data_IF_174297082880
#
_entry.id   IF_174297082880
#
_cell.length_a   1.000
_cell.length_b   1.000
_cell.length_c   1.000
_cell.angle_alpha   90.00
_cell.angle_beta   90.00
_cell.angle_gamma   90.00
#
_symmetry.space_group_name_H-M   'P 1'
#
loop_
_entity.id
_entity.type
_entity.pdbx_description
1 polymer ?
#
# COMPACT_ATOMS: atom_id res chain seq x y z
N UNK A 1 -24.94 10.47 2.72
CA UNK A 1 -23.66 10.40 2.96
C UNK A 1 -23.33 9.31 2.36
N UNK A 2 -22.57 8.66 1.58
CA UNK A 2 -22.09 7.75 1.41
C UNK A 2 -21.06 7.21 2.47
N UNK A 3 -21.17 6.10 2.83
CA UNK A 3 -20.31 5.44 4.04
C UNK A 3 -18.96 4.75 3.06
N UNK A 4 -18.06 5.30 3.13
CA UNK A 4 -17.06 4.98 2.88
C UNK A 4 -15.95 3.51 3.74
N UNK A 5 -15.94 2.73 3.31
CA UNK A 5 -15.16 1.28 3.84
C UNK A 5 -13.81 1.76 4.69
N UNK A 6 -13.80 2.91 5.14
CA UNK A 6 -12.01 2.65 6.00
C UNK A 6 -11.87 1.53 6.85
N UNK A 7 -10.63 1.43 7.62
CA UNK A 7 -10.30 0.80 8.47
C UNK A 7 -10.82 1.57 9.91
N UNK A 8 -12.00 0.78 10.34
CA UNK A 8 -12.05 0.98 11.87
C UNK A 8 -11.62 0.58 12.76
N UNK A 9 -10.53 0.75 13.82
CA UNK A 9 -9.85 -0.46 14.92
C UNK A 9 -11.49 -0.57 16.02
N UNK A 10 -12.69 -0.40 15.82
CA UNK A 10 -14.04 -0.35 17.11
C UNK A 10 -13.65 0.41 18.06
N UNK A 11 -12.63 1.43 18.58
CA UNK A 11 -12.47 2.57 19.60
C UNK A 11 -13.13 3.71 19.23
N UNK A 12 -13.44 4.14 20.32
CA UNK A 12 -13.81 5.89 20.54
C UNK A 12 -12.42 6.98 20.04
N UNK A 13 -11.25 6.28 19.96
CA UNK A 13 -9.93 7.27 19.51
C UNK A 13 -10.24 7.82 18.98
N UNK A 14 -9.43 9.02 18.46
CA UNK A 14 -9.32 9.97 17.54
C UNK A 14 -9.03 9.70 16.35
N UNK A 15 -9.39 9.81 15.06
CA UNK A 15 -8.31 9.43 13.77
C UNK A 15 -7.34 9.68 14.12
N UNK A 16 -6.50 8.21 13.60
CA UNK A 16 -5.18 8.09 13.52
C UNK A 16 -4.27 7.57 12.35
N UNK A 17 -3.37 7.80 12.26
CA UNK A 17 -2.41 6.98 11.14
C UNK A 17 -1.58 5.45 12.08
N UNK A 18 -1.62 4.65 11.32
CA UNK A 18 -0.86 3.65 11.82
C UNK A 18 0.06 3.40 10.67
N UNK A 19 1.62 2.98 11.03
CA UNK A 19 2.22 2.91 10.29
C UNK A 19 2.95 1.14 10.08
N UNK A 20 3.52 1.07 9.12
CA UNK A 20 3.30 -0.49 8.57
C UNK A 20 4.59 -0.81 7.66
N UNK A 21 5.10 -2.15 7.81
CA UNK A 21 5.99 -2.60 6.84
C UNK A 21 5.66 -3.66 5.73
N UNK A 22 6.13 -3.85 4.58
CA UNK A 22 5.71 -5.09 3.56
C UNK A 22 6.40 -6.03 4.25
N UNK A 23 6.58 -7.33 4.28
CA UNK A 23 7.06 -8.78 4.50
C UNK A 23 8.10 -8.76 3.67
N UNK A 24 7.89 -9.10 2.18
CA UNK A 24 8.32 -8.68 1.39
C UNK A 24 9.25 -8.12 1.06
N UNK A 25 9.33 -6.97 1.67
CA UNK A 25 10.32 -5.69 1.57
C UNK A 25 11.69 -6.10 2.66
N UNK A 26 11.43 -7.25 3.48
CA UNK A 26 12.23 -7.79 4.21
C UNK A 26 13.16 -8.84 3.58
N UNK A 27 12.99 -9.18 2.69
CA UNK A 27 13.69 -9.95 1.50
C UNK A 27 15.10 -9.75 1.31
N UNK A 28 15.89 -10.60 1.83
CA UNK A 28 17.76 -10.92 1.06
C UNK A 28 17.98 -9.18 2.08
N UNK A 29 17.67 -9.05 3.17
CA UNK A 29 17.73 -8.05 4.34
C UNK A 29 18.64 -9.06 5.31
N UNK A 30 19.67 -8.56 6.28
CA UNK A 30 19.91 -7.10 5.88
C UNK A 30 20.97 -6.94 4.54
N UNK A 31 20.48 -5.47 4.53
CA UNK A 31 21.28 -5.16 2.90
C UNK A 31 23.10 -5.74 3.00
N UNK A 32 22.94 -6.43 1.98
CA UNK A 32 24.16 -6.87 1.03
C UNK A 32 25.37 -8.09 1.98
N UNK A 33 24.02 -8.73 2.95
CA UNK A 33 24.81 -10.00 3.98
C UNK A 33 24.59 -11.26 3.16
N UNK A 34 25.80 -11.34 3.78
CA UNK A 34 25.66 -13.13 3.52
C UNK A 34 24.94 -14.13 3.76
N UNK A 35 23.97 -13.94 5.01
CA UNK A 35 22.64 -14.47 5.52
C UNK A 35 21.43 -13.47 5.84
N UNK A 36 20.48 -14.02 4.93
CA UNK A 36 19.27 -13.03 5.30
C UNK A 36 18.27 -12.91 6.65
N UNK A 37 17.86 -12.01 7.14
CA UNK A 37 17.05 -12.50 8.69
C UNK A 37 16.05 -13.64 8.29
N UNK A 38 16.07 -14.72 9.03
CA UNK A 38 15.05 -15.59 9.37
C UNK A 38 13.68 -14.37 9.50
N UNK A 39 12.73 -15.16 9.33
CA UNK A 39 11.03 -14.92 9.09
C UNK A 39 10.53 -14.10 10.89
N UNK A 40 11.32 -14.64 11.47
CA UNK A 40 11.25 -14.52 13.38
C UNK A 40 12.25 -13.04 13.11
N UNK A 41 13.28 -12.74 13.35
CA UNK A 41 13.82 -11.85 13.18
C UNK A 41 13.42 -10.34 12.37
N UNK A 42 12.50 -10.92 11.07
CA UNK A 42 12.33 -9.46 10.35
C UNK A 42 11.21 -9.05 10.99
N UNK A 43 10.19 -9.88 11.43
CA UNK A 43 8.81 -9.99 12.32
C UNK A 43 9.41 -8.93 13.73
N UNK A 44 10.36 -9.38 14.67
CA UNK A 44 10.93 -8.66 15.51
C UNK A 44 11.63 -7.46 15.18
N UNK A 45 12.28 -7.00 14.27
CA UNK A 45 12.66 -5.74 13.74
C UNK A 45 11.48 -4.66 13.48
N UNK A 46 10.21 -5.30 12.52
CA UNK A 46 9.17 -4.05 12.52
C UNK A 46 9.06 -4.51 13.60
N UNK A 47 9.04 -4.75 14.28
CA UNK A 47 8.12 -4.72 15.60
C UNK A 47 8.63 -3.18 16.41
N UNK A 48 10.07 -3.75 16.63
CA UNK A 48 11.01 -2.51 17.49
C UNK A 48 11.16 -1.16 17.22
N UNK A 49 11.27 -1.21 15.67
CA UNK A 49 11.22 -0.13 15.16
C UNK A 49 9.41 0.59 14.71
N UNK A 50 8.70 0.30 15.96
CA UNK A 50 7.42 1.25 16.34
C UNK A 50 6.91 0.82 15.00
N UNK A 51 6.83 -0.31 13.67
CA UNK A 51 5.81 -0.44 12.89
C UNK A 51 4.61 -0.94 13.90
N UNK A 52 3.51 -1.10 13.47
CA UNK A 52 1.88 -1.61 13.90
C UNK A 52 1.44 -2.57 13.26
N UNK A 53 1.79 -2.66 11.78
CA UNK A 53 1.15 -3.56 10.84
C UNK A 53 1.93 -4.18 10.02
N UNK A 54 1.89 -5.54 9.44
CA UNK A 54 2.82 -6.58 8.59
C UNK A 54 1.72 -6.89 7.46
N UNK A 55 2.14 -5.82 6.16
CA UNK A 55 1.69 -6.44 4.83
C UNK A 55 2.32 -8.01 4.16
N UNK A 56 1.43 -8.63 3.46
CA UNK A 56 1.75 -10.12 3.62
C UNK A 56 0.85 -10.88 2.43
N UNK A 57 1.75 -10.89 1.47
CA UNK A 57 1.39 -12.06 0.35
C UNK A 57 1.69 -13.20 0.85
N UNK A 58 0.65 -14.01 1.29
CA UNK A 58 0.02 -15.56 1.76
C UNK A 58 -1.06 -15.91 1.14
N UNK A 59 -1.29 -17.25 1.77
CA UNK A 59 -2.20 -18.30 1.00
C UNK A 59 -2.56 -18.59 2.00
N UNK A 60 -3.80 -19.80 2.06
CA UNK A 60 -4.93 -20.47 2.87
C UNK A 60 -3.60 -21.85 3.05
N UNK A 61 -2.56 -21.77 3.16
CA UNK A 61 -1.73 -22.73 2.87
C UNK A 61 -0.92 -23.05 4.00
N UNK A 62 -0.18 -24.25 4.86
CA UNK A 62 0.58 -23.88 6.16
C UNK A 62 1.73 -23.16 6.17
N UNK A 63 2.44 -22.41 5.28
CA UNK A 63 3.21 -21.63 4.99
C UNK A 63 2.28 -20.10 5.43
N UNK A 64 1.18 -19.91 5.31
CA UNK A 64 0.52 -18.67 5.26
C UNK A 64 -0.47 -18.31 6.36
N UNK A 65 -0.32 -19.95 7.23
CA UNK A 65 -1.18 -19.51 8.50
C UNK A 65 0.36 -19.69 9.57
N UNK A 66 1.12 -20.34 9.41
CA UNK A 66 2.47 -19.93 9.97
C UNK A 66 2.92 -18.34 10.20
N UNK A 67 3.15 -17.66 9.29
CA UNK A 67 3.51 -16.50 8.92
C UNK A 67 2.30 -15.87 9.62
N UNK A 68 1.13 -15.65 9.37
CA UNK A 68 0.31 -14.65 10.09
C UNK A 68 -0.13 -15.39 11.23
N UNK A 69 0.40 -16.57 12.36
CA UNK A 69 0.50 -16.69 13.33
C UNK A 69 1.60 -15.72 14.30
N UNK A 70 2.99 -16.24 13.40
CA UNK A 70 3.86 -15.45 14.06
C UNK A 70 3.72 -13.46 14.33
N UNK A 71 2.73 -13.20 13.17
CA UNK A 71 2.52 -12.25 12.81
C UNK A 71 1.56 -11.52 13.62
N UNK A 72 0.44 -12.27 14.24
CA UNK A 72 -0.44 -12.58 15.85
C UNK A 72 0.02 -12.02 16.87
N UNK A 73 1.26 -13.02 17.16
CA UNK A 73 1.89 -13.63 18.29
C UNK A 73 3.22 -11.98 18.82
N UNK A 74 3.45 -11.49 17.82
CA UNK A 74 4.68 -10.58 17.72
C UNK A 74 3.67 -9.33 18.68
N UNK A 75 2.04 -9.20 18.15
CA UNK A 75 1.26 -8.03 17.99
C UNK A 75 0.88 -6.80 17.62
N UNK A 76 1.91 -7.56 15.79
CA UNK A 76 1.28 -6.79 14.69
C UNK A 76 0.36 -6.89 14.31
N UNK A 77 -0.33 -6.43 13.80
CA UNK A 77 -1.85 -6.53 12.49
C UNK A 77 -1.35 -7.08 11.32
N UNK A 78 -1.92 -7.71 10.68
CA UNK A 78 -1.92 -8.58 9.84
C UNK A 78 -2.64 -7.87 8.39
N UNK A 79 -1.64 -7.67 7.18
CA UNK A 79 -2.56 -7.09 6.09
C UNK A 79 -2.18 -8.15 5.20
N UNK A 80 -3.51 -8.79 4.22
CA UNK A 80 -3.33 -9.55 3.43
C UNK A 80 -3.91 -9.06 2.40
N UNK A 81 -2.45 -9.12 1.43
CA UNK A 81 -2.72 -8.92 -0.30
C UNK A 81 -2.82 -10.13 -1.19
N UNK A 82 -3.67 -10.07 -1.89
CA UNK A 82 -3.80 -10.91 -3.07
C UNK A 82 -4.30 -9.98 -4.55
N UNK A 83 -3.61 -11.48 -5.40
CA UNK A 83 -4.00 -10.54 -6.61
C UNK A 83 -4.65 -11.61 -7.36
N UNK A 84 -6.22 -11.21 -7.86
CA UNK A 84 -7.11 -12.34 -7.77
C UNK A 84 -7.52 -12.18 -9.39
N UNK A 85 -7.40 -13.01 -10.73
CA UNK A 85 -7.30 -13.45 -12.04
C UNK A 85 -8.91 -13.49 -12.13
N UNK A 86 -9.33 -13.84 -11.10
CA UNK A 86 -11.27 -14.50 -11.66
C UNK A 86 -12.48 -13.91 -10.04
N UNK A 87 -13.23 -14.09 -10.47
CA UNK A 87 -14.21 -14.21 -9.28
C UNK A 87 -14.01 -14.91 -7.78
N UNK A 88 -13.70 -16.32 -7.94
CA UNK A 88 -13.22 -17.17 -7.08
C UNK A 88 -12.03 -17.13 -6.92
N UNK A 89 -11.53 -16.40 -7.48
CA UNK A 89 -9.55 -16.00 -6.33
C UNK A 89 -10.25 -14.99 -5.16
N UNK A 90 -11.00 -13.83 -5.70
CA UNK A 90 -11.07 -13.09 -4.62
C UNK A 90 -11.97 -13.64 -3.57
N UNK A 91 -12.50 -14.28 -3.63
CA UNK A 91 -13.60 -14.80 -3.12
C UNK A 91 -13.29 -15.80 -2.08
N UNK A 92 -12.08 -16.81 -2.32
CA UNK A 92 -11.08 -17.44 -1.47
C UNK A 92 -10.39 -16.53 -0.86
N UNK A 93 -9.47 -15.32 -1.28
CA UNK A 93 -8.75 -15.00 -0.55
C UNK A 93 -9.33 -14.13 0.50
N UNK A 94 -10.42 -13.74 0.34
CA UNK A 94 -11.57 -12.84 1.58
C UNK A 94 -11.50 -13.51 2.69
N UNK A 95 -12.18 -14.97 2.92
CA UNK A 95 -12.71 -16.05 3.40
C UNK A 95 -10.88 -15.80 3.97
N UNK A 96 -10.04 -16.20 3.20
CA UNK A 96 -8.85 -16.88 4.05
C UNK A 96 -8.54 -15.44 5.17
N UNK A 97 -8.92 -14.75 4.44
CA UNK A 97 -8.30 -13.04 5.35
C UNK A 97 -9.11 -13.10 6.15
N UNK A 98 -10.09 -13.13 6.89
CA UNK A 98 -10.98 -13.14 7.51
C UNK A 98 -10.69 -14.15 8.73
N UNK A 99 -10.09 -15.50 8.15
CA UNK A 99 -9.72 -16.74 9.10
C UNK A 99 -8.49 -16.71 9.54
N UNK A 100 -7.53 -15.67 9.08
CA UNK A 100 -6.46 -15.36 9.17
C UNK A 100 -6.34 -14.31 10.49
N UNK A 101 -7.61 -13.94 10.15
CA UNK A 101 -8.05 -12.07 11.58
C UNK A 101 -7.08 -10.93 10.80
N UNK A 102 -6.43 -10.90 9.62
CA UNK A 102 -6.85 -9.79 8.92
C UNK A 102 -6.98 -8.66 9.09
N UNK A 103 -6.66 -7.31 9.19
CA UNK A 103 -7.20 -6.13 9.34
C UNK A 103 -7.93 -5.85 8.59
N UNK A 104 -7.18 -5.61 7.18
CA UNK A 104 -8.41 -5.81 5.79
C UNK A 104 -7.21 -5.93 4.91
N UNK A 105 -7.88 -6.12 3.73
CA UNK A 105 -7.44 -6.75 2.52
C UNK A 105 -7.26 -5.79 1.42
N UNK A 106 -5.60 -5.67 0.90
CA UNK A 106 -5.05 -5.23 -0.66
C UNK A 106 -5.22 -5.69 -1.45
N UNK A 107 -5.88 -5.42 -2.37
CA UNK A 107 -5.90 -5.82 -3.90
C UNK A 107 -5.18 -5.47 -4.95
N UNK A 108 -4.61 -6.14 -5.94
CA UNK A 108 -3.84 -6.11 -6.78
C UNK A 108 -4.93 -6.62 -8.13
N UNK A 109 -6.19 -6.11 -8.71
CA UNK A 109 -6.74 -6.94 -9.84
C UNK A 109 -6.15 -6.87 -11.43
N UNK A 110 -6.40 -8.64 -11.20
CA UNK A 110 -6.24 -9.25 -12.96
C UNK A 110 -4.89 -8.23 -13.38
N UNK A 111 -4.92 -8.25 -14.00
CA UNK A 111 -3.89 -7.51 -15.36
C UNK A 111 -4.59 -6.07 -15.87
N UNK A 112 -3.14 -5.09 -16.96
CA UNK A 112 -3.40 -3.99 -17.63
C UNK A 112 -4.47 -4.27 -18.66
N UNK A 113 -4.00 -6.08 -19.07
CA UNK A 113 -4.62 -6.28 -20.22
C UNK A 113 -6.44 -7.14 -20.21
N UNK A 114 -6.60 -6.85 -19.41
CA UNK A 114 -8.04 -7.78 -19.16
C UNK A 114 -8.82 -5.86 -19.19
N UNK A 115 -10.24 -6.81 -19.54
CA UNK A 115 -10.92 -5.93 -20.13
C UNK A 115 -12.19 -5.10 -18.56
N UNK A 116 -12.35 -3.91 -18.77
CA UNK A 116 -13.19 -3.01 -17.63
C UNK A 116 -14.38 -4.29 -16.90
N UNK A 117 -15.00 -4.47 -17.68
CA UNK A 117 -16.54 -5.46 -17.21
C UNK A 117 -15.62 -6.80 -16.27
N UNK A 118 -14.67 -7.09 -16.81
CA UNK A 118 -14.09 -8.36 -15.83
C UNK A 118 -13.31 -8.02 -15.14
N UNK A 119 -12.47 -7.31 -14.97
CA UNK A 119 -12.06 -6.21 -13.55
C UNK A 119 -12.85 -5.96 -12.76
N UNK A 120 -14.16 -5.35 -13.08
CA UNK A 120 -15.35 -4.37 -12.58
C UNK A 120 -15.95 -6.05 -11.87
N UNK A 121 -15.93 -6.89 -12.17
CA UNK A 121 -16.43 -8.22 -11.67
C UNK A 121 -15.79 -8.63 -10.61
N UNK A 122 -14.83 -8.73 -10.96
CA UNK A 122 -13.72 -8.97 -9.55
C UNK A 122 -13.62 -8.18 -8.37
N UNK A 123 -13.60 -6.89 -8.84
CA UNK A 123 -13.62 -6.02 -7.57
C UNK A 123 -14.77 -6.17 -6.74
N UNK A 124 -15.78 -6.21 -7.36
CA UNK A 124 -17.63 -5.71 -6.95
C UNK A 124 -17.16 -7.08 -6.10
N UNK A 125 -17.22 -8.66 -6.55
CA UNK A 125 -17.35 -9.80 -6.10
C UNK A 125 -16.74 -9.74 -4.87
N UNK A 126 -15.34 -9.18 -4.55
CA UNK A 126 -14.53 -8.81 -3.51
C UNK A 126 -14.89 -8.57 -2.32
N UNK A 127 -15.41 -7.30 -3.10
CA UNK A 127 -16.32 -5.61 -1.88
C UNK A 127 -17.16 -6.54 -1.38
N UNK A 128 -18.33 -7.26 -2.15
CA UNK A 128 -19.25 -7.65 -1.51
C UNK A 128 -19.23 -8.87 -0.52
N UNK A 129 -18.47 -9.72 -0.46
CA UNK A 129 -17.57 -10.78 0.04
C UNK A 129 -16.92 -9.97 1.48
N UNK A 130 -15.81 -9.29 1.34
CA UNK A 130 -15.42 -8.03 2.44
C UNK A 130 -16.00 -7.54 3.32
N UNK A 131 -17.27 -6.90 2.81
CA UNK A 131 -18.47 -6.25 3.50
C UNK A 131 -18.98 -7.32 4.16
N UNK A 132 -19.78 -8.74 3.82
CA UNK A 132 -20.43 -9.38 4.73
C UNK A 132 -19.29 -10.14 5.88
N UNK A 133 -17.98 -9.92 5.91
CA UNK A 133 -17.26 -10.70 6.47
C UNK A 133 -16.58 -9.71 7.24
N UNK A 134 -16.83 -8.48 7.19
CA UNK A 134 -16.35 -6.71 7.99
C UNK A 134 -15.49 -6.71 7.76
N UNK A 135 -14.39 -6.54 6.81
CA UNK A 135 -12.90 -6.26 6.58
C UNK A 135 -12.91 -5.02 5.39
N UNK A 136 -12.54 -4.23 5.75
CA UNK A 136 -11.90 -3.16 4.41
C UNK A 136 -11.26 -3.91 3.30
N UNK A 137 -11.89 -3.58 1.85
CA UNK A 137 -11.12 -4.02 0.94
C UNK A 137 -11.09 -3.07 0.25
N UNK A 138 -9.02 -2.35 -0.34
CA UNK A 138 -8.73 -1.92 -0.84
C UNK A 138 -8.27 -2.65 -1.93
N UNK A 139 -8.33 -1.50 -3.18
CA UNK A 139 -8.29 -1.90 -4.68
C UNK A 139 -6.67 -1.05 -4.73
N UNK A 140 -5.37 -1.87 -4.98
CA UNK A 140 -4.13 -0.85 -5.20
C UNK A 140 -4.04 -0.20 -6.37
N UNK A 141 -3.45 0.81 -6.88
CA UNK A 141 -2.84 1.75 -7.75
C UNK A 141 -1.80 1.00 -8.23
N UNK A 142 -1.18 -0.32 -9.39
CA UNK A 142 -0.56 -0.78 -9.43
C UNK A 142 0.03 -1.15 -10.89
N UNK A 143 1.03 -0.64 -11.69
CA UNK A 143 1.80 -1.11 -12.89
C UNK A 143 1.87 -2.35 -13.41
N UNK A 144 1.09 -2.96 -14.20
CA UNK A 144 0.88 -4.34 -14.41
C UNK A 144 -0.19 -5.01 -14.36
N UNK A 145 -1.26 -4.10 -13.45
CA UNK A 145 -2.89 -4.05 -12.59
C UNK A 145 -3.79 -3.68 -13.38
N UNK A 146 -4.84 -3.68 -13.83
CA UNK A 146 -5.78 -3.58 -14.56
C UNK A 146 -5.95 -1.47 -14.46
N UNK A 147 -5.00 -1.07 -12.84
CA UNK A 147 -5.24 0.44 -12.25
C UNK A 147 -3.99 0.76 -12.31
N UNK A 148 -3.00 0.74 -13.71
CA UNK A 148 -2.01 0.56 -14.22
C UNK A 148 -1.98 2.53 -14.61
N UNK A 149 -2.60 3.19 -14.86
CA UNK A 149 -3.14 4.31 -15.27
C UNK A 149 -4.19 5.22 -14.39
N UNK A 150 -3.81 6.48 -14.53
CA UNK A 150 -5.22 7.09 -14.15
C UNK A 150 -6.25 7.26 -14.62
N UNK A 151 -6.24 7.44 -16.11
CA UNK A 151 -7.59 6.88 -17.16
C UNK A 151 -8.12 5.84 -16.65
N UNK A 152 -7.51 4.70 -16.55
CA UNK A 152 -8.00 3.15 -16.56
C UNK A 152 -8.76 3.06 -15.15
N UNK A 153 -7.96 3.81 -14.11
CA UNK A 153 -8.62 3.71 -12.59
C UNK A 153 -9.61 4.51 -12.25
N UNK A 154 -10.13 5.85 -13.56
CA UNK A 154 -11.26 6.54 -13.06
C UNK A 154 -12.43 5.99 -14.11
N UNK A 155 -11.52 4.84 -14.96
CA UNK A 155 -12.92 3.98 -15.57
C UNK A 155 -13.73 2.60 -14.35
N UNK A 156 -12.67 2.34 -13.73
CA UNK A 156 -12.73 1.65 -12.52
C UNK A 156 -14.01 2.45 -11.68
N UNK A 157 -13.24 3.51 -10.94
CA UNK A 157 -14.18 4.16 -10.30
C UNK A 157 -15.96 4.49 -10.81
N UNK A 158 -15.52 4.93 -11.87
CA UNK A 158 -17.11 4.78 -12.68
C UNK A 158 -17.76 4.07 -12.52
N UNK A 159 -17.54 2.68 -13.08
CA UNK A 159 -18.15 1.20 -12.88
C UNK A 159 -18.55 1.17 -11.53
N UNK A 160 -17.74 1.21 -10.19
CA UNK A 160 -17.75 1.11 -9.22
C UNK A 160 -17.40 2.09 -8.33
N UNK A 161 -18.62 3.40 -8.07
CA UNK A 161 -18.53 4.00 -7.15
C UNK A 161 -17.65 4.45 -5.73
N UNK A 162 -17.98 3.44 -5.27
CA UNK A 162 -17.79 2.89 -3.97
C UNK A 162 -16.45 2.31 -3.53
N UNK A 163 -15.39 2.17 -4.62
CA UNK A 163 -14.53 1.46 -4.68
C UNK A 163 -13.66 2.00 -3.48
N UNK A 164 -12.76 1.59 -2.44
CA UNK A 164 -11.86 1.87 -1.88
C UNK A 164 -10.16 1.69 -2.17
N UNK A 165 -9.52 2.47 -2.26
CA UNK A 165 -8.20 2.48 -2.76
C UNK A 165 -6.97 2.34 -1.94
N UNK A 166 -5.95 1.54 -2.21
CA UNK A 166 -4.54 1.62 -1.69
C UNK A 166 -4.14 2.41 -2.61
N UNK A 167 -3.33 3.82 -2.10
CA UNK A 167 -2.65 4.23 -3.10
C UNK A 167 -1.13 4.46 -2.97
N UNK A 168 -0.66 3.34 -4.06
CA UNK A 168 0.98 3.43 -4.74
C UNK A 168 1.06 4.49 -6.00
N UNK A 169 1.28 5.42 -5.45
CA UNK A 169 1.32 6.28 -6.47
C UNK A 169 2.57 6.42 -7.18
N UNK A 170 3.67 5.59 -7.10
CA UNK A 170 4.84 5.18 -7.67
C UNK A 170 4.32 4.50 -8.91
N UNK A 171 3.58 4.09 -8.97
CA UNK A 171 2.99 3.49 -10.25
C UNK A 171 3.06 4.04 -11.29
N UNK A 172 1.95 5.12 -10.78
CA UNK A 172 1.43 6.52 -11.90
C UNK A 172 2.78 7.18 -12.29
N UNK A 173 3.34 7.28 -11.54
CA UNK A 173 5.19 8.33 -11.64
C UNK A 173 5.33 8.15 -12.11
N UNK A 174 6.05 6.64 -12.52
CA UNK A 174 6.86 5.86 -13.39
C UNK A 174 6.29 6.00 -14.20
N UNK A 175 4.67 5.44 -14.71
CA UNK A 175 4.19 5.11 -16.18
C UNK A 175 3.53 6.16 -16.76
N UNK A 176 3.26 7.23 -16.39
CA UNK A 176 3.10 8.53 -16.44
C UNK A 176 4.27 9.41 -16.97
N UNK A 177 4.74 9.08 -16.47
CA UNK A 177 6.65 9.94 -16.71
C UNK A 177 5.77 11.52 -15.77
N UNK A 178 5.21 11.81 -14.92
CA UNK A 178 4.47 12.59 -13.67
C UNK A 178 5.39 13.34 -12.82
N UNK A 179 5.85 14.53 -13.11
CA UNK A 179 6.70 14.77 -12.64
C UNK A 179 6.94 16.57 -11.50
N UNK A 180 5.06 16.69 -11.52
CA UNK A 180 4.65 17.39 -10.53
C UNK A 180 2.91 18.41 -10.71
N UNK A 181 3.09 18.70 -9.52
CA UNK A 181 1.53 19.36 -9.58
C UNK A 181 1.17 20.11 -10.61
N UNK A 182 1.86 21.04 -10.85
CA UNK A 182 1.55 22.30 -11.95
C UNK A 182 2.03 21.82 -13.13
N UNK A 183 2.48 20.47 -13.71
CA UNK A 183 2.91 20.66 -14.87
C UNK A 183 1.92 19.89 -15.61
N UNK A 184 0.61 19.48 -15.77
CA UNK A 184 -0.19 18.33 -16.66
C UNK A 184 -1.52 18.53 -16.21
N UNK A 185 -2.10 19.44 -14.96
CA UNK A 185 -3.64 18.90 -14.28
C UNK A 185 -3.55 18.08 -13.93
N UNK A 186 -2.42 16.92 -13.56
CA UNK A 186 -2.81 15.59 -12.80
C UNK A 186 -3.65 15.51 -11.38
N UNK A 187 -3.13 16.36 -11.17
CA UNK A 187 -3.78 16.92 -9.39
C UNK A 187 -5.45 17.09 -9.81
N UNK A 188 -6.48 17.29 -10.75
CA UNK A 188 -7.29 17.11 -10.45
C UNK A 188 -7.75 16.16 -11.23
N UNK A 189 -7.05 15.30 -12.04
CA UNK A 189 -7.59 13.95 -12.49
C UNK A 189 -7.15 12.88 -11.50
N UNK A 190 -6.26 13.15 -10.38
CA UNK A 190 -6.02 12.45 -9.07
C UNK A 190 -7.11 12.73 -8.24
N UNK A 191 -7.69 13.71 -7.91
CA UNK A 191 -8.62 13.79 -7.05
C UNK A 191 -9.63 12.92 -6.54
N UNK A 192 -10.19 12.52 -8.11
CA UNK A 192 -11.32 11.59 -7.59
C UNK A 192 -11.07 10.19 -6.94
N UNK A 193 -9.07 9.49 -7.33
CA UNK A 193 -8.79 8.60 -6.45
C UNK A 193 -8.19 8.74 -5.26
N UNK A 194 -7.63 10.31 -5.09
CA UNK A 194 -7.43 10.63 -3.64
C UNK A 194 -8.65 10.80 -2.33
N UNK A 195 -9.88 10.64 -3.09
CA UNK A 195 -11.15 11.04 -2.19
C UNK A 195 -11.73 9.55 -2.15
N UNK A 196 -10.84 8.94 -2.90
CA UNK A 196 -11.31 7.26 -2.32
C UNK A 196 -10.07 6.26 -1.66
N UNK A 197 -8.95 7.58 -1.26
CA UNK A 197 -7.81 6.95 -0.73
C UNK A 197 -8.59 6.28 0.92
N UNK A 198 -8.15 4.83 1.22
CA UNK A 198 -8.18 4.26 2.56
C UNK A 198 -7.04 3.71 3.17
N UNK A 199 -5.87 3.72 2.58
CA UNK A 199 -4.71 2.59 2.55
C UNK A 199 -3.43 3.33 1.50
N UNK A 200 -2.69 3.92 2.08
CA UNK A 200 -1.28 4.57 1.12
C UNK A 200 0.11 3.49 1.13
N UNK A 201 0.62 3.32 0.63
CA UNK A 201 1.74 3.07 0.52
C UNK A 201 3.33 4.03 -0.15
N UNK A 202 3.90 3.61 0.54
CA UNK A 202 5.10 4.79 0.80
C UNK A 202 6.30 4.61 -0.40
N UNK A 203 6.27 3.86 -1.18
CA UNK A 203 7.27 3.57 -1.90
C UNK A 203 7.38 5.46 -3.45
N UNK A 204 8.59 5.64 -3.09
CA UNK A 204 8.79 6.95 -4.41
C UNK A 204 9.86 6.49 -5.36
N UNK A 205 9.06 7.46 -6.51
CA UNK A 205 9.67 7.48 -7.98
C UNK A 205 10.28 8.54 -7.83
N UNK A 206 11.39 8.70 -8.83
CA UNK A 206 11.46 9.91 -9.46
C UNK A 206 11.00 10.12 -10.92
N UNK A 207 9.82 9.63 -11.72
CA UNK A 207 9.06 9.33 -12.48
C UNK A 207 9.83 8.56 -13.88
N UNK A 208 11.56 7.95 -13.87
CA UNK A 208 12.17 7.25 -14.55
C UNK A 208 12.88 5.68 -13.73
N UNK A 209 12.62 5.43 -12.55
CA UNK A 209 12.53 4.26 -11.63
C UNK A 209 11.23 4.83 -10.45
N UNK A 210 10.67 3.68 -10.60
CA UNK A 210 9.47 3.12 -9.69
C UNK A 210 10.20 3.42 -7.79
N UNK A 211 11.00 3.42 -7.57
CA UNK A 211 11.81 3.14 -6.37
C UNK A 211 12.70 3.67 -6.34
N UNK A 212 13.42 4.97 -5.73
CA UNK A 212 14.71 5.19 -5.55
C UNK A 212 15.25 5.55 -3.83
N UNK A 213 16.30 5.79 -3.73
CA UNK A 213 16.75 6.53 -2.51
C UNK A 213 16.75 7.85 -2.35
N UNK A 214 16.35 8.42 -1.40
CA UNK A 214 15.38 9.65 -1.14
C UNK A 214 16.77 9.88 -0.19
N UNK A 215 17.86 9.70 0.29
CA UNK A 215 18.22 10.29 1.41
C UNK A 215 18.30 9.94 2.82
N UNK A 216 18.03 11.11 3.63
CA UNK A 216 17.88 11.11 5.22
C UNK A 216 15.75 11.81 4.88
N UNK A 217 15.26 11.76 3.53
CA UNK A 217 14.40 12.45 3.72
C UNK A 217 14.31 13.95 3.96
N UNK A 218 15.10 14.87 4.60
CA UNK A 218 15.37 16.04 4.75
C UNK A 218 14.78 16.92 3.24
N UNK A 219 15.58 16.78 2.96
CA UNK A 219 14.75 17.42 0.84
C UNK A 219 13.60 16.93 0.79
N UNK A 220 12.44 17.88 1.53
CA UNK A 220 11.08 17.74 0.81
C UNK A 220 10.98 19.11 0.05
N UNK A 221 12.07 20.06 -0.73
CA UNK A 221 11.74 20.51 -1.69
C UNK A 221 10.80 20.23 -2.96
N UNK A 222 10.22 21.34 -3.65
CA UNK A 222 9.04 21.18 -4.59
C UNK A 222 10.12 20.77 -5.71
N UNK A 223 9.76 20.26 -6.88
CA UNK A 223 11.09 19.15 -7.67
C UNK A 223 11.99 18.16 -7.09
N UNK A 224 12.22 17.64 -6.09
CA UNK A 224 12.33 16.70 -5.34
C UNK A 224 11.76 15.41 -5.71
N UNK A 225 12.05 14.12 -5.71
CA UNK A 225 10.86 13.28 -5.70
C UNK A 225 10.19 12.80 -3.76
N UNK A 226 10.84 13.48 -2.89
CA UNK A 226 10.19 13.23 -1.59
C UNK A 226 9.54 14.59 -0.99
N UNK A 227 9.87 15.74 -2.05
CA UNK A 227 9.08 16.59 -2.20
C UNK A 227 7.31 16.30 -3.21
N UNK A 228 7.70 15.74 -3.66
CA UNK A 228 6.43 15.42 -4.45
C UNK A 228 5.42 14.01 -3.75
N UNK A 229 6.00 13.37 -3.26
CA UNK A 229 5.42 12.24 -2.32
C UNK A 229 4.84 12.66 -1.21
N UNK A 230 5.77 13.82 -1.10
CA UNK A 230 4.99 14.58 0.72
C UNK A 230 3.77 15.01 0.61
N UNK A 231 3.58 15.89 -0.61
CA UNK A 231 2.81 16.72 -1.01
C UNK A 231 1.50 15.83 -1.57
N UNK A 232 1.76 14.58 -2.07
CA UNK A 232 0.61 13.83 -2.40
C UNK A 232 0.37 13.04 -1.12
N UNK A 233 1.09 12.55 -0.53
CA UNK A 233 0.80 11.75 0.95
C UNK A 233 -0.07 12.62 2.16
N UNK A 234 0.37 14.21 1.77
CA UNK A 234 -0.52 15.10 2.92
C UNK A 234 -2.27 15.10 2.40
N UNK A 235 -2.28 15.27 0.68
CA UNK A 235 -3.53 15.50 0.07
C UNK A 235 -3.91 14.18 0.47
N UNK A 236 -3.86 13.09 0.29
CA UNK A 236 -4.17 11.75 0.70
C UNK A 236 -4.90 11.77 1.98
N UNK A 237 -4.15 12.03 3.28
CA UNK A 237 -4.04 12.33 4.68
C UNK A 237 -5.37 13.40 4.74
N UNK A 238 -4.60 14.81 4.34
CA UNK A 238 -6.15 15.55 4.77
C UNK A 238 -7.74 15.51 4.06
N UNK A 239 -7.75 14.84 2.83
CA UNK A 239 -9.24 14.05 1.89
C UNK A 239 -9.61 13.04 3.15
N UNK A 240 -8.95 12.33 3.04
CA UNK A 240 -9.33 10.83 4.20
C UNK A 240 -9.62 11.59 5.96
N UNK A 241 -8.93 12.41 6.78
CA UNK A 241 -9.14 13.36 8.07
C UNK A 241 -10.40 13.95 7.73
N UNK A 242 -11.31 14.25 6.49
CA UNK A 242 -12.38 15.43 6.00
C UNK A 242 -13.46 14.30 6.99
N UNK A 243 -13.54 12.90 6.14
CA UNK A 243 -14.09 11.99 6.25
C UNK A 243 -14.15 10.71 7.25
N UNK A 244 -13.41 10.75 8.00
CA UNK A 244 -12.92 10.37 8.83
C UNK A 244 -13.57 10.30 10.21
N UNK A 245 -14.19 9.21 11.26
CA UNK A 245 -15.04 9.10 12.52
C UNK A 245 -13.83 8.43 13.17
N UNK A 246 -14.58 9.14 14.77
CA UNK A 246 -13.63 8.04 16.09
C UNK A 246 -13.95 6.26 15.92
N UNK A 247 -12.32 6.35 15.73
CA UNK A 247 -12.31 4.86 15.71
C UNK A 247 -11.93 4.57 14.58
N UNK A 248 -11.45 5.47 13.14
CA UNK A 248 -11.04 5.35 12.01
C UNK A 248 -9.12 5.41 11.91
N UNK A 249 -9.13 4.66 11.23
CA UNK A 249 -7.46 4.69 11.31
C UNK A 249 -6.86 3.70 9.50
N UNK A 250 -5.94 5.35 9.84
CA UNK A 250 -5.45 5.71 8.22
C UNK A 250 -4.07 4.74 8.30
N UNK A 251 -4.02 3.45 7.43
CA UNK A 251 -2.82 2.48 7.22
C UNK A 251 -2.05 3.44 6.24
N UNK A 252 -0.55 3.38 6.42
CA UNK A 252 0.36 3.48 5.53
C UNK A 252 1.74 2.51 5.71
N UNK A 253 1.94 2.14 4.46
CA UNK A 253 3.27 0.86 4.09
C UNK A 253 4.47 1.11 3.32
N UNK A 254 5.76 1.20 3.90
CA UNK A 254 7.00 1.63 3.61
C UNK A 254 6.78 0.99 2.50
N UNK A 255 6.75 0.28 2.30
CA UNK A 255 6.55 -0.99 0.98
C UNK A 255 7.64 -0.60 -0.05
N UNK A 256 9.74 -1.27 0.39
CA UNK A 256 10.26 -1.19 -0.24
C UNK A 256 10.30 -2.43 -1.00
N UNK A 257 10.06 -2.89 -2.63
CA UNK A 257 10.53 -4.51 -3.47
C UNK A 257 11.55 -4.42 -3.16
N UNK A 258 12.24 -5.82 -2.97
CA UNK A 258 13.59 -6.68 -3.26
C UNK A 258 14.39 -6.41 -4.56
N UNK A 259 15.51 -6.71 -4.99
CA UNK A 259 16.03 -6.72 -5.90
C UNK A 259 15.13 -7.57 -7.44
N UNK A 260 15.14 -6.33 -8.66
CA UNK A 260 14.25 -6.10 -9.59
C UNK A 260 13.64 -4.77 -9.49
N UNK A 261 12.78 -4.22 -8.04
CA UNK A 261 13.04 -3.22 -7.63
C UNK A 261 13.95 -2.26 -7.24
N UNK A 262 14.30 -2.81 -6.30
CA UNK A 262 16.24 -2.39 -5.89
C UNK A 262 16.96 -2.47 -6.44
N UNK A 263 17.37 -0.95 -7.30
CA UNK A 263 18.56 -0.84 -7.83
C UNK A 263 19.97 -0.92 -6.84
N UNK A 264 20.49 -2.22 -8.61
CA UNK A 264 21.57 -3.19 -7.67
C UNK A 264 22.97 -2.50 -8.71
N UNK A 265 23.94 -2.87 -8.33
CA UNK A 265 25.14 -2.73 -8.92
C UNK A 265 25.39 -4.14 -10.11
N UNK A 266 26.58 -3.66 -10.83
CA UNK A 266 26.86 -4.97 -12.02
C UNK A 266 27.00 -6.11 -11.20
N UNK A 267 27.29 -6.06 -9.90
CA UNK A 267 27.76 -7.37 -9.17
C UNK A 267 26.57 -7.97 -8.26
N UNK A 268 25.46 -7.25 -8.76
CA UNK A 268 24.06 -7.71 -8.14
C UNK A 268 24.10 -7.50 -6.80
N UNK A 269 24.67 -6.68 -5.55
CA UNK A 269 24.39 -5.95 -4.68
C UNK A 269 23.73 -4.78 -5.08
N UNK A 270 22.88 -4.47 -3.56
CA UNK A 270 21.90 -3.69 -3.66
C UNK A 270 22.78 -2.27 -3.24
N UNK A 271 22.21 -1.09 -4.17
CA UNK A 271 23.03 0.68 -4.54
C UNK A 271 22.61 0.88 -2.84
N UNK A 272 21.73 1.14 -2.74
CA UNK A 272 20.48 1.73 -1.18
C UNK A 272 20.21 0.58 -0.07
N UNK A 273 20.37 0.69 1.46
CA UNK A 273 19.88 0.20 2.15
C UNK A 273 18.46 -0.15 2.29
N UNK A 274 17.61 -0.52 1.95
CA UNK A 274 15.97 -0.56 2.01
C UNK A 274 15.45 -0.79 3.32
N UNK A 275 15.84 -1.04 4.02
CA UNK A 275 15.83 -0.84 5.47
C UNK A 275 15.77 0.34 6.37
N UNK A 276 16.74 0.76 6.29
CA UNK A 276 17.10 1.98 6.57
C UNK A 276 16.40 3.24 5.85
N UNK A 277 16.00 3.20 4.15
CA UNK A 277 14.91 3.93 3.72
C UNK A 277 13.72 3.20 3.62
N UNK A 278 12.94 2.26 4.41
CA UNK A 278 11.89 1.89 4.97
C UNK A 278 11.60 3.18 6.29
N UNK A 279 12.45 3.56 7.05
CA UNK A 279 12.29 4.00 8.57
C UNK A 279 12.67 5.56 7.61
N UNK A 280 13.26 6.07 6.96
CA UNK A 280 12.89 7.37 6.35
C UNK A 280 11.46 7.25 5.96
N UNK A 281 10.62 6.21 5.11
CA UNK A 281 9.28 6.82 4.32
C UNK A 281 9.02 7.38 5.55
N UNK A 282 8.51 6.22 6.39
CA UNK A 282 7.66 5.96 7.91
C UNK A 282 7.92 7.27 8.07
N UNK A 283 9.34 8.37 8.73
CA UNK A 283 9.15 9.52 8.98
C UNK A 283 8.91 10.87 8.18
N UNK A 284 8.63 10.64 6.90
CA UNK A 284 8.41 11.40 5.75
C UNK A 284 6.81 11.30 5.95
N UNK A 285 5.71 10.28 6.11
CA UNK A 285 4.52 9.92 6.26
C UNK A 285 4.13 10.54 7.62
N UNK A 286 5.16 10.59 8.30
CA UNK A 286 4.59 10.76 9.62
C UNK A 286 4.25 12.44 9.82
N UNK A 287 5.62 13.17 9.13
CA UNK A 287 5.62 14.70 9.38
C UNK A 287 4.43 15.15 7.75
N UNK A 288 4.15 14.43 6.97
CA UNK A 288 3.05 14.75 5.84
C UNK A 288 1.74 14.66 6.85
N UNK A 289 1.65 13.43 7.63
CA UNK A 289 -0.13 13.20 8.58
C UNK A 289 -0.01 14.45 9.38
N UNK A 290 0.78 14.87 10.36
CA UNK A 290 1.11 16.19 11.37
C UNK A 290 0.67 17.51 9.91
N UNK A 291 1.44 17.78 9.02
CA UNK A 291 0.95 18.68 8.34
C UNK A 291 -0.63 18.79 7.38
N UNK A 292 -1.37 16.99 7.74
CA UNK A 292 -2.37 17.42 6.66
C UNK A 292 -3.59 17.49 7.55
#
# INVERSE_FOLDING_TARGET
MQTFPFFNDGTTNAPRLQLGQSLWAMEKLPMNAAQEWTLQEKIEIIKEAGFQHVECWIKGDEQGKHIAALVRESGLQLVFCHRPMNVSDTLQAVETAADFGAQFVMCQPATAYHSLPEVASIVTAGAEKAAVVKLPYFVETHRNNFTETIPQTLELITAIPNIAITADFSHFVVVGEFYGWAAEGAVEHLRPIIERVGHVHGRISNGEQVQVDVGDGTDLSEGSPAGLFFELWRECFSSWKLRARPGDVMPFTSELGPPRYAITTPDGREFSDRWQQALVLRAIAQRAWNAS
#
